data_IF_972378445725
#
_entry.id   IF_972378445725
#
_cell.length_a   1.000
_cell.length_b   1.000
_cell.length_c   1.000
_cell.angle_alpha   90.00
_cell.angle_beta   90.00
_cell.angle_gamma   90.00
#
_symmetry.space_group_name_H-M   'P 1'
#
loop_
_entity.id
_entity.type
_entity.pdbx_description
1 polymer ?
#
# COMPACT_ATOMS: atom_id res chain seq x y z
N UNK A 1 -3.40 -5.43 -19.58
CA UNK A 1 -3.94 -5.36 -18.61
C UNK A 1 -2.75 -5.57 -17.37
N UNK A 2 -2.75 -4.10 -16.94
CA UNK A 2 -1.66 -3.85 -15.80
C UNK A 2 -1.93 -4.70 -14.35
N UNK A 3 -0.95 -5.25 -14.09
CA UNK A 3 -1.00 -6.03 -12.66
C UNK A 3 -0.84 -4.92 -11.29
N UNK A 4 -1.56 -5.19 -10.98
CA UNK A 4 -2.18 -4.05 -10.03
C UNK A 4 -1.20 -4.57 -8.66
N UNK A 5 0.02 -4.59 -8.37
CA UNK A 5 1.29 -5.84 -7.51
C UNK A 5 0.83 -4.90 -6.42
N UNK A 6 0.46 -5.59 -5.68
CA UNK A 6 0.53 -4.97 -3.84
C UNK A 6 1.32 -5.93 -3.22
N UNK A 7 2.17 -4.85 -2.74
CA UNK A 7 3.57 -4.99 -1.63
C UNK A 7 3.11 -5.61 -0.58
N UNK A 8 3.42 -6.54 -0.06
CA UNK A 8 3.41 -6.50 1.79
C UNK A 8 4.32 -6.34 2.68
N UNK A 9 4.06 -5.33 3.17
CA UNK A 9 4.91 -4.82 4.36
C UNK A 9 5.08 -4.54 5.70
N UNK A 10 5.97 -5.20 6.27
CA UNK A 10 6.09 -4.90 8.08
C UNK A 10 6.10 -3.62 8.94
N UNK A 11 7.18 -3.19 7.97
CA UNK A 11 7.22 -1.78 7.88
C UNK A 11 6.26 -0.68 8.73
N UNK A 12 5.16 -0.92 7.25
CA UNK A 12 3.85 -0.26 6.78
C UNK A 12 2.80 -0.50 8.11
N UNK A 13 2.31 0.79 8.27
CA UNK A 13 1.47 1.20 9.67
C UNK A 13 -0.19 0.91 9.17
N UNK A 14 -0.59 1.06 7.79
CA UNK A 14 -1.39 1.26 6.96
C UNK A 14 -1.69 0.63 5.99
N UNK A 15 -2.80 0.39 5.49
CA UNK A 15 -2.78 -0.24 3.61
C UNK A 15 -2.82 0.96 3.44
N UNK A 16 -2.00 1.19 2.09
CA UNK A 16 -1.92 2.34 1.06
C UNK A 16 -2.59 1.78 -0.11
N UNK A 17 -2.74 2.66 -1.00
CA UNK A 17 -3.12 2.31 -2.81
C UNK A 17 -3.28 3.67 -3.11
N UNK A 18 -2.62 3.80 -4.65
CA UNK A 18 -3.15 4.82 -5.74
C UNK A 18 -3.71 4.11 -6.56
N UNK A 19 -4.45 3.21 -6.47
CA UNK A 19 -5.42 2.58 -7.38
C UNK A 19 -6.89 1.98 -7.01
N UNK A 20 -7.88 3.02 -7.59
CA UNK A 20 -9.29 3.14 -7.63
C UNK A 20 -10.39 1.83 -7.86
N UNK A 21 -9.97 1.23 -9.12
CA UNK A 21 -10.32 0.25 -9.57
C UNK A 21 -10.93 -1.14 -8.85
N UNK A 22 -10.27 -1.15 -7.90
CA UNK A 22 -10.45 -2.73 -6.78
C UNK A 22 -11.59 -1.70 -5.71
N UNK A 23 -11.72 -0.63 -5.80
CA UNK A 23 -12.32 -0.22 -4.65
C UNK A 23 -14.07 -0.64 -4.30
N UNK A 24 -14.32 -0.97 -3.30
CA UNK A 24 -15.57 -1.73 -2.92
C UNK A 24 -16.52 -0.45 -2.27
N UNK A 25 -15.55 0.09 -1.79
CA UNK A 25 -16.68 1.79 -1.03
C UNK A 25 -15.22 2.63 -0.65
N UNK A 26 -15.38 3.96 -0.64
CA UNK A 26 -14.61 4.87 -0.39
C UNK A 26 -15.54 5.89 0.90
N UNK A 27 -14.53 6.57 1.40
CA UNK A 27 -15.40 7.50 2.87
C UNK A 27 -14.26 8.85 2.69
N UNK A 28 -14.72 9.82 2.96
CA UNK A 28 -13.87 11.02 2.84
C UNK A 28 -13.55 11.19 4.42
N UNK A 29 -12.42 11.50 4.60
CA UNK A 29 -11.36 11.64 5.43
C UNK A 29 -11.82 13.16 6.47
N UNK A 30 -12.23 12.73 7.67
CA UNK A 30 -12.77 13.50 8.61
C UNK A 30 -11.30 14.85 9.04
N UNK A 31 -10.29 13.80 9.11
CA UNK A 31 -8.74 14.59 9.29
C UNK A 31 -8.19 14.07 8.71
N UNK A 32 -7.09 15.13 8.03
CA UNK A 32 -6.44 14.81 6.99
C UNK A 32 -5.08 13.85 7.55
N UNK A 33 -5.35 12.92 7.28
CA UNK A 33 -4.26 11.78 6.48
C UNK A 33 -2.60 12.29 5.97
N UNK A 34 -1.58 12.74 6.78
CA UNK A 34 -0.37 12.84 6.22
C UNK A 34 0.64 12.42 6.36
N UNK A 35 1.44 11.64 5.42
CA UNK A 35 2.25 10.76 5.38
C UNK A 35 3.55 11.62 4.93
N UNK A 36 5.16 11.41 5.22
CA UNK A 36 6.28 11.76 4.16
C UNK A 36 6.68 10.81 3.54
N UNK A 37 6.45 10.68 2.73
CA UNK A 37 7.46 9.63 1.26
C UNK A 37 9.01 10.09 1.36
N UNK A 38 9.81 9.04 0.87
CA UNK A 38 11.24 8.51 0.93
C UNK A 38 11.59 10.12 0.20
N UNK A 39 11.17 10.26 -0.65
CA UNK A 39 11.50 11.96 -1.56
C UNK A 39 11.35 12.88 -0.66
N UNK A 40 11.13 13.21 0.61
CA UNK A 40 11.10 13.95 1.87
C UNK A 40 9.86 14.51 1.60
N UNK A 41 9.16 14.89 0.39
CA UNK A 41 7.76 15.11 -0.16
C UNK A 41 6.26 14.54 0.89
N UNK A 42 5.83 15.63 1.51
CA UNK A 42 4.58 15.32 2.23
C UNK A 42 3.63 15.12 1.38
N UNK A 43 2.89 14.42 1.90
CA UNK A 43 1.29 14.28 0.64
C UNK A 43 0.52 13.86 1.63
N UNK A 44 -1.13 13.83 1.08
CA UNK A 44 -1.52 13.63 2.04
C UNK A 44 -3.02 12.96 1.23
N UNK A 45 -3.39 11.54 1.72
CA UNK A 45 -4.51 10.94 1.90
C UNK A 45 -5.78 11.76 1.23
N UNK A 46 -6.43 10.98 0.50
CA UNK A 46 -8.15 12.15 -0.40
C UNK A 46 -9.05 11.19 0.09
N UNK A 47 -8.74 9.88 0.62
CA UNK A 47 -10.26 9.35 1.22
C UNK A 47 -9.58 7.48 1.99
N UNK A 48 -10.22 7.22 2.63
CA UNK A 48 -10.26 6.00 3.04
C UNK A 48 -11.22 5.15 1.95
N UNK A 49 -10.78 4.11 1.80
CA UNK A 49 -11.34 2.87 1.10
C UNK A 49 -11.66 1.32 1.19
N UNK A 50 -12.24 0.62 0.83
CA UNK A 50 -12.43 -0.77 1.23
C UNK A 50 -11.97 -1.41 -0.53
N UNK A 51 -11.16 -2.21 -0.06
CA UNK A 51 -10.54 -2.95 -1.50
C UNK A 51 -10.58 -4.31 -1.38
N UNK A 52 -11.37 -4.79 -2.34
CA UNK A 52 -11.61 -6.12 -2.90
C UNK A 52 -10.20 -7.14 -3.79
N UNK A 53 -10.16 -7.72 -3.33
CA UNK A 53 -8.72 -8.73 -3.79
C UNK A 53 -9.26 -9.98 -3.93
N UNK A 54 -8.80 -10.63 -5.27
CA UNK A 54 -9.16 -11.95 -5.20
C UNK A 54 -7.75 -12.46 -5.26
N UNK A 55 -7.31 -13.39 -4.86
CA UNK A 55 -6.40 -14.62 -4.63
C UNK A 55 -6.08 -15.31 -5.78
N UNK A 56 -5.31 -15.62 -6.09
CA UNK A 56 -5.32 -16.79 -7.15
C UNK A 56 -5.85 -18.09 -7.23
N UNK A 57 -6.28 -18.70 -6.06
CA UNK A 57 -7.09 -19.76 -5.56
C UNK A 57 -8.97 -19.57 -5.63
N UNK A 58 -8.84 -18.38 -6.25
CA UNK A 58 -10.31 -17.80 -6.19
C UNK A 58 -10.95 -16.96 -4.97
N UNK A 59 -10.31 -17.34 -3.64
CA UNK A 59 -10.70 -16.55 -2.74
C UNK A 59 -10.64 -14.95 -2.94
N UNK A 60 -11.59 -14.65 -2.23
CA UNK A 60 -12.05 -13.23 -2.06
C UNK A 60 -11.29 -12.71 -0.94
N UNK A 61 -10.77 -11.75 -0.89
CA UNK A 61 -10.53 -11.00 0.33
C UNK A 61 -10.64 -9.21 0.22
N UNK A 62 -11.20 -8.99 1.97
CA UNK A 62 -11.72 -7.81 1.70
C UNK A 62 -10.42 -7.08 2.38
N UNK A 63 -9.63 -6.17 2.16
CA UNK A 63 -8.79 -4.94 3.04
C UNK A 63 -9.90 -3.63 3.77
N UNK A 64 -9.93 -3.30 4.54
CA UNK A 64 -10.59 -2.55 5.10
C UNK A 64 -9.63 -1.49 5.53
N UNK A 65 -10.08 0.03 5.66
CA UNK A 65 -9.02 1.62 5.75
C UNK A 65 -7.91 1.09 5.46
N UNK A 66 -8.14 1.33 4.13
CA UNK A 66 -7.07 1.27 2.71
C UNK A 66 -6.81 3.18 2.42
N UNK A 67 -5.48 3.58 2.85
CA UNK A 67 -5.71 4.99 2.25
C UNK A 67 -5.76 5.70 0.96
N UNK A 68 -5.86 5.90 0.41
CA UNK A 68 -5.83 6.46 -0.64
C UNK A 68 -5.08 7.85 -1.30
N UNK A 69 -4.13 7.47 -1.91
CA UNK A 69 -2.85 8.35 -2.36
C UNK A 69 -2.81 8.83 -4.07
N UNK A 70 -3.52 9.59 -4.51
CA UNK A 70 -3.87 9.09 -6.16
C UNK A 70 -2.19 9.59 -6.33
N UNK A 71 -1.28 10.71 -5.52
CA UNK A 71 -0.27 11.74 -6.26
C UNK A 71 1.15 10.46 -6.10
N UNK A 72 1.07 8.95 -5.59
CA UNK A 72 1.84 8.18 -5.70
C UNK A 72 1.27 6.72 -6.74
N UNK A 73 2.46 6.15 -6.81
CA UNK A 73 2.07 4.85 -7.33
C UNK A 73 2.57 3.55 -6.62
N UNK A 74 1.62 2.69 -6.86
CA UNK A 74 1.66 1.19 -6.03
C UNK A 74 0.67 1.01 -4.79
N UNK A 75 0.75 -0.12 -4.49
CA UNK A 75 -0.58 -0.34 -2.97
C UNK A 75 0.74 -1.25 -2.42
N UNK A 76 0.02 -1.20 -0.97
CA UNK A 76 1.05 -1.28 0.27
C UNK A 76 -0.20 -2.41 0.80
N UNK A 77 0.34 -3.26 1.36
CA UNK A 77 -0.92 -4.47 2.32
C UNK A 77 0.05 -4.01 3.89
N UNK A 78 -0.23 -3.35 5.04
CA UNK A 78 0.72 -3.43 6.11
C UNK A 78 -0.15 -4.78 6.66
N UNK A 79 1.30 -5.78 7.15
CA UNK A 79 1.38 -6.74 7.59
C UNK A 79 0.61 -6.88 9.41
N UNK A 80 1.07 -5.62 10.21
CA UNK A 80 0.45 -4.89 11.44
C UNK A 80 -0.72 -5.06 11.27
N UNK A 81 -1.33 -3.91 10.41
CA UNK A 81 -2.69 -4.36 10.05
C UNK A 81 -3.60 -5.07 9.97
N UNK A 82 -3.26 -5.82 8.85
CA UNK A 82 -3.66 -7.33 8.54
C UNK A 82 -3.91 -8.45 9.21
N UNK A 83 -2.59 -8.78 10.60
CA UNK A 83 -2.69 -9.17 11.69
C UNK A 83 -3.31 -9.03 12.81
N UNK A 84 -3.18 -7.61 12.84
CA UNK A 84 -3.83 -6.51 13.82
C UNK A 84 -5.45 -6.38 14.11
N UNK A 85 -6.41 -7.66 14.50
CA UNK A 85 -7.13 -6.85 15.38
C UNK A 85 -6.66 -7.10 16.85
N UNK A 86 -5.24 -6.92 17.17
CA UNK A 86 -4.79 -6.89 18.17
C UNK A 86 -3.67 -5.31 18.27
N UNK A 87 -3.45 -4.75 19.66
CA UNK A 87 -2.84 -3.81 19.85
C UNK A 87 -2.88 -2.71 19.46
N UNK A 88 -4.03 -1.67 20.10
CA UNK A 88 -3.81 -0.64 20.56
C UNK A 88 -2.30 -0.39 21.20
N UNK A 89 -1.69 0.61 20.53
CA UNK A 89 -0.37 0.82 21.39
C UNK A 89 -0.23 2.70 20.67
N UNK A 90 -1.29 3.36 21.79
CA UNK A 90 -0.63 5.51 21.63
C UNK A 90 0.65 5.00 22.08
N UNK A 91 1.59 5.80 20.85
CA UNK A 91 2.66 6.29 21.24
C UNK A 91 3.02 7.40 20.66
N UNK A 92 2.81 8.37 21.41
CA UNK A 92 3.14 9.94 20.92
C UNK A 92 4.57 9.96 20.29
N UNK A 93 4.54 10.95 19.13
CA UNK A 93 5.54 12.20 18.30
C UNK A 93 6.39 10.65 17.82
N UNK A 94 6.90 11.44 16.64
CA UNK A 94 8.52 11.41 16.18
C UNK A 94 8.37 10.40 15.21
N UNK A 95 9.29 10.54 13.63
CA UNK A 95 9.51 10.07 12.43
C UNK A 95 9.36 8.63 12.29
N UNK A 96 8.04 8.52 11.45
CA UNK A 96 7.78 7.27 10.79
C UNK A 96 8.66 6.82 9.70
N UNK A 97 9.78 6.61 9.94
CA UNK A 97 11.13 6.36 8.57
C UNK A 97 10.08 4.55 8.06
N UNK A 98 9.46 4.94 6.58
CA UNK A 98 9.02 3.99 6.40
C UNK A 98 10.47 3.50 5.16
N UNK A 99 10.49 2.55 5.23
CA UNK A 99 11.45 1.97 4.11
C UNK A 99 10.85 1.63 2.51
N UNK A 100 11.46 2.53 1.92
CA UNK A 100 11.15 2.82 0.81
C UNK A 100 11.70 1.91 -0.25
N UNK A 101 10.44 0.65 -0.91
CA UNK A 101 10.35 0.05 -1.58
C UNK A 101 9.95 0.85 -3.26
N UNK A 102 10.59 1.96 -3.19
CA UNK A 102 10.41 2.93 -4.66
C UNK A 102 11.65 3.00 -5.35
N UNK A 103 12.02 2.17 -5.58
CA UNK A 103 13.32 1.61 -6.42
C UNK A 103 12.96 2.20 -7.67
N UNK A 104 13.86 3.06 -8.10
CA UNK A 104 13.14 3.20 -9.98
C UNK A 104 13.07 1.57 -11.06
N UNK A 105 12.85 1.78 -12.38
CA UNK A 105 11.69 0.66 -12.65
C UNK A 105 13.09 -0.20 -13.09
N UNK A 106 12.63 -1.49 -12.32
CA UNK A 106 13.10 -2.99 -12.44
C UNK A 106 12.52 -3.07 -14.16
N UNK A 107 13.66 -3.07 -14.88
CA UNK A 107 14.04 -3.45 -16.48
C UNK A 107 14.43 -5.17 -15.82
N UNK A 108 13.35 -6.03 -16.51
CA UNK A 108 13.67 -7.60 -16.79
C UNK A 108 14.94 -7.42 -17.77
N UNK A 109 16.00 -7.39 -18.09
CA UNK A 109 16.66 -7.62 -18.91
C UNK A 109 16.67 -9.12 -18.79
N UNK A 110 15.78 -9.52 -19.53
CA UNK A 110 15.89 -10.76 -20.09
C UNK A 110 17.53 -11.51 -20.80
N UNK A 111 17.96 -12.32 -19.88
CA UNK A 111 19.35 -13.34 -20.29
C UNK A 111 18.78 -14.68 -20.64
N UNK A 112 17.74 -14.41 -21.84
CA UNK A 112 18.16 -16.15 -22.86
C UNK A 112 19.95 -16.35 -23.34
N UNK A 113 20.21 -17.66 -23.28
CA UNK A 113 20.93 -18.14 -23.89
C UNK A 113 22.16 -19.33 -23.32
N UNK A 114 21.53 -20.36 -23.38
CA UNK A 114 21.85 -20.97 -24.06
C UNK A 114 23.26 -22.15 -23.79
N UNK A 115 22.95 -23.44 -23.16
CA UNK A 115 24.14 -24.65 -23.35
C UNK A 115 25.29 -24.09 -24.06
N UNK A 116 26.76 -24.87 -22.92
CA UNK A 116 27.20 -25.80 -23.69
C UNK A 116 27.53 -26.84 -22.21
#
# INVERSE_FOLDING_TARGET
MGKTEWLVDSGARSHMTSVRDKFVSMKELKTPVRITIADGKKIDAVAMSTVGLKLMDGTSVTLSDVLYFPEVEGSLISVAKLAGRTSSRSSARTSVSFAMAMLPPWRPSAVETSTS
#
